data_IF_753187854846
#
_entry.id   IF_753187854846
#
_cell.length_a   1.000
_cell.length_b   1.000
_cell.length_c   1.000
_cell.angle_alpha   90.00
_cell.angle_beta   90.00
_cell.angle_gamma   90.00
#
_symmetry.space_group_name_H-M   'P 1'
#
loop_
_entity.id
_entity.type
_entity.pdbx_description
1 polymer ?
#
# COMPACT_ATOMS: atom_id res chain seq x y z
N UNK A 1 12.26 21.20 64.49
CA UNK A 1 10.81 20.69 63.95
C UNK A 1 11.46 21.26 62.69
N UNK A 2 11.56 20.99 61.87
CA UNK A 2 11.22 21.49 60.58
C UNK A 2 9.64 21.69 60.07
N UNK A 3 9.27 22.62 59.81
CA UNK A 3 7.79 22.97 59.48
C UNK A 3 7.48 22.04 58.10
N UNK A 4 6.60 21.13 57.80
CA UNK A 4 6.42 20.67 56.67
C UNK A 4 6.39 21.62 55.33
N UNK A 5 5.88 22.52 55.26
CA UNK A 5 5.46 23.69 54.19
C UNK A 5 6.80 23.90 53.80
N UNK A 6 7.92 23.91 54.36
CA UNK A 6 9.17 24.53 53.86
C UNK A 6 9.63 23.11 53.35
N UNK A 7 9.60 22.14 53.59
CA UNK A 7 9.72 20.67 52.41
C UNK A 7 8.74 20.78 51.68
N UNK A 8 8.04 20.62 51.35
CA UNK A 8 7.18 21.39 49.94
C UNK A 8 7.67 21.75 48.93
N UNK A 9 7.74 23.02 49.43
CA UNK A 9 8.48 24.15 48.64
C UNK A 9 9.95 23.80 48.33
N UNK A 10 10.42 22.98 48.83
CA UNK A 10 11.53 22.51 48.67
C UNK A 10 11.84 21.82 46.95
N UNK A 11 10.77 20.87 47.45
CA UNK A 11 10.09 19.48 46.69
C UNK A 11 10.16 20.23 45.33
N UNK A 12 9.66 21.18 45.30
CA UNK A 12 8.62 21.82 44.19
C UNK A 12 9.68 22.60 43.29
N UNK A 13 11.04 23.33 44.32
CA UNK A 13 11.60 24.06 43.68
C UNK A 13 12.89 22.74 42.87
N UNK A 14 12.90 21.53 43.73
CA UNK A 14 13.63 20.91 43.23
C UNK A 14 13.36 19.81 41.69
N UNK A 15 12.02 19.88 41.44
CA UNK A 15 11.18 19.02 40.46
C UNK A 15 11.64 20.19 39.20
N UNK A 16 11.18 21.69 39.50
CA UNK A 16 11.08 22.65 38.73
C UNK A 16 13.03 22.89 38.27
N UNK A 17 13.35 22.49 39.27
CA UNK A 17 15.06 22.80 38.90
C UNK A 17 15.04 21.56 37.93
N UNK A 18 14.90 20.78 38.06
CA UNK A 18 15.24 18.74 37.29
C UNK A 18 14.50 18.95 35.83
N UNK A 19 12.78 19.77 35.65
CA UNK A 19 12.35 20.13 34.34
C UNK A 19 12.98 20.87 33.65
N UNK A 20 13.70 22.27 34.09
CA UNK A 20 13.91 22.99 33.48
C UNK A 20 15.90 22.47 32.81
N UNK A 21 16.41 22.21 33.79
CA UNK A 21 17.51 21.05 33.25
C UNK A 21 17.89 20.12 31.94
N UNK A 22 16.47 19.44 32.06
CA UNK A 22 15.65 18.79 31.06
C UNK A 22 15.97 18.96 29.18
N UNK A 23 15.31 20.86 29.71
CA UNK A 23 15.87 21.41 28.56
C UNK A 23 16.68 22.19 27.93
N UNK A 24 18.05 21.72 28.22
CA UNK A 24 19.28 21.64 27.91
C UNK A 24 19.54 20.90 27.10
N UNK A 25 19.33 21.71 25.43
CA UNK A 25 19.02 21.24 24.31
C UNK A 25 20.84 20.54 23.68
N UNK A 26 20.60 19.57 23.41
CA UNK A 26 22.05 18.81 23.08
C UNK A 26 22.45 19.94 21.69
N UNK A 27 23.73 20.24 22.05
CA UNK A 27 24.27 20.62 20.83
C UNK A 27 24.23 19.95 19.56
N UNK A 28 23.72 20.51 18.13
CA UNK A 28 23.27 18.97 16.96
C UNK A 28 24.89 19.07 16.63
N UNK A 29 24.95 17.79 16.65
CA UNK A 29 26.70 17.36 16.22
C UNK A 29 27.27 17.44 14.88
N UNK A 30 26.35 17.72 14.13
CA UNK A 30 26.36 18.48 12.89
C UNK A 30 26.27 20.03 12.53
N UNK A 31 26.28 20.40 13.62
CA UNK A 31 26.33 22.04 13.32
C UNK A 31 28.21 21.90 12.16
N UNK A 32 28.00 22.99 11.29
CA UNK A 32 29.34 23.36 10.27
C UNK A 32 29.73 22.14 9.55
N UNK A 33 28.45 20.85 9.50
CA UNK A 33 28.74 19.81 8.12
C UNK A 33 28.45 20.40 6.90
N UNK A 34 29.24 20.25 6.03
CA UNK A 34 28.87 20.69 4.33
C UNK A 34 27.32 19.84 3.99
N UNK A 35 27.24 20.19 2.91
CA UNK A 35 26.32 19.66 2.18
C UNK A 35 26.47 18.11 1.66
N UNK A 36 27.97 18.27 1.37
CA UNK A 36 28.57 16.77 1.17
C UNK A 36 28.50 15.74 2.16
N UNK A 37 28.75 16.22 3.00
CA UNK A 37 29.09 15.58 4.17
C UNK A 37 27.46 15.35 4.66
N UNK A 38 27.00 15.74 4.98
CA UNK A 38 25.66 15.40 5.54
C UNK A 38 25.11 14.46 4.28
N UNK A 39 25.07 14.82 2.82
CA UNK A 39 24.39 13.29 2.11
C UNK A 39 25.30 12.21 2.09
N UNK A 40 26.49 12.30 2.51
CA UNK A 40 27.78 11.33 2.68
C UNK A 40 26.97 10.30 3.97
N UNK A 41 26.96 11.10 4.98
CA UNK A 41 26.73 10.39 6.27
C UNK A 41 25.27 9.82 6.24
N UNK A 42 23.96 10.74 5.28
CA UNK A 42 22.75 9.86 5.54
C UNK A 42 22.80 8.95 4.58
N UNK A 43 23.61 8.78 3.25
CA UNK A 43 23.61 7.67 2.87
C UNK A 43 24.11 6.70 2.85
N UNK A 44 25.21 6.88 3.95
CA UNK A 44 26.20 5.75 4.87
C UNK A 44 25.28 5.15 5.70
N UNK A 45 24.02 5.70 6.43
CA UNK A 45 23.12 5.20 7.28
C UNK A 45 22.18 4.21 6.65
N UNK A 46 21.81 5.42 5.12
CA UNK A 46 20.87 4.92 4.70
C UNK A 46 20.99 2.88 4.17
N UNK A 47 22.23 3.34 3.84
CA UNK A 47 23.24 1.47 3.41
C UNK A 47 23.18 1.01 4.51
N UNK A 48 23.41 1.49 5.65
CA UNK A 48 23.67 0.84 6.79
C UNK A 48 22.40 -0.01 7.30
N UNK A 49 20.67 0.46 7.09
CA UNK A 49 19.82 0.31 7.77
C UNK A 49 19.06 0.89 8.99
N UNK A 50 20.27 2.30 8.67
CA UNK A 50 19.40 3.10 9.83
C UNK A 50 19.29 4.04 9.25
N UNK A 51 17.87 3.73 8.68
CA UNK A 51 16.68 5.03 8.30
C UNK A 51 16.61 6.06 8.81
N UNK A 52 16.16 6.15 10.03
CA UNK A 52 15.79 6.56 10.53
C UNK A 52 17.03 8.04 11.19
N UNK A 53 18.18 7.90 11.44
CA UNK A 53 18.92 8.59 11.21
C UNK A 53 19.65 9.04 9.62
N UNK A 54 19.26 8.07 8.26
CA UNK A 54 19.17 8.62 7.29
C UNK A 54 18.42 9.64 6.77
N UNK A 55 17.36 9.76 7.06
CA UNK A 55 15.64 11.14 7.53
C UNK A 55 16.44 12.18 7.97
N UNK A 56 16.99 12.04 9.30
CA UNK A 56 17.34 12.94 9.73
C UNK A 56 18.51 14.13 9.48
N UNK A 57 19.33 13.01 8.80
CA UNK A 57 20.63 13.78 8.18
C UNK A 57 20.36 14.56 6.58
N UNK A 58 19.36 13.91 5.75
CA UNK A 58 18.78 14.23 4.68
C UNK A 58 17.77 15.39 5.00
N UNK A 59 16.95 15.49 5.44
CA UNK A 59 15.78 16.57 6.45
C UNK A 59 17.41 17.72 7.02
N UNK A 60 18.09 17.44 7.55
CA UNK A 60 18.90 18.55 8.01
C UNK A 60 19.65 19.38 6.22
N UNK A 61 19.98 18.11 5.71
CA UNK A 61 20.67 18.94 4.80
C UNK A 61 19.71 19.49 3.72
N UNK A 62 18.34 19.73 3.39
CA UNK A 62 17.36 19.83 3.01
C UNK A 62 17.31 21.56 3.69
N UNK A 63 17.20 21.23 5.08
CA UNK A 63 16.67 22.45 5.56
C UNK A 63 18.17 23.71 5.90
N UNK A 64 19.49 23.49 5.69
CA UNK A 64 20.65 24.35 5.49
C UNK A 64 20.94 24.23 4.53
N UNK A 65 20.95 23.45 3.31
CA UNK A 65 21.47 23.47 1.87
C UNK A 65 20.30 23.29 0.60
N UNK A 66 19.42 24.16 0.73
CA UNK A 66 18.34 23.72 0.20
C UNK A 66 17.88 23.94 -1.53
N UNK A 67 19.32 24.27 -2.41
CA UNK A 67 19.40 24.38 -3.40
C UNK A 67 20.62 23.81 -3.73
N UNK A 68 21.18 23.12 -5.07
CA UNK A 68 22.03 22.32 -5.70
C UNK A 68 22.62 20.87 -5.68
N UNK A 69 22.97 20.47 -6.28
CA UNK A 69 23.06 18.72 -6.45
C UNK A 69 22.72 18.02 -5.25
N UNK A 70 23.56 17.89 -3.99
CA UNK A 70 23.10 17.49 -2.88
C UNK A 70 21.63 17.59 -2.44
N UNK A 71 21.05 18.41 -2.67
CA UNK A 71 19.38 18.87 -2.12
C UNK A 71 18.65 18.05 -3.15
N UNK A 72 18.82 18.31 -4.94
CA UNK A 72 18.13 17.60 -5.35
C UNK A 72 18.30 16.12 -5.33
N UNK A 73 19.70 15.44 -4.37
CA UNK A 73 19.77 14.02 -4.73
C UNK A 73 18.53 13.47 -3.53
N UNK A 74 18.87 14.63 -2.33
CA UNK A 74 18.35 14.12 -1.39
C UNK A 74 16.70 14.36 -1.33
N UNK A 75 16.12 14.77 -2.15
CA UNK A 75 14.68 15.03 -2.38
C UNK A 75 14.47 13.96 -3.11
N UNK A 76 15.16 12.95 -3.98
CA UNK A 76 14.27 12.02 -4.38
C UNK A 76 14.67 10.00 -3.25
N UNK A 77 15.85 10.85 -2.34
CA UNK A 77 15.92 9.17 -1.15
C UNK A 77 15.45 9.48 -0.13
N UNK A 78 14.79 10.90 0.30
CA UNK A 78 14.08 11.20 1.44
C UNK A 78 12.86 9.92 1.65
N UNK A 79 12.10 10.36 0.42
CA UNK A 79 10.80 8.83 0.54
C UNK A 79 10.81 7.74 0.42
N UNK A 80 12.59 7.48 0.11
CA UNK A 80 13.10 5.73 0.19
C UNK A 80 13.09 5.91 1.78
N UNK A 81 14.31 6.62 2.34
CA UNK A 81 14.65 6.45 3.71
C UNK A 81 13.10 6.56 4.48
N UNK A 82 12.11 7.29 4.14
CA UNK A 82 11.14 7.16 4.97
C UNK A 82 10.08 6.19 4.96
N UNK A 83 9.86 5.37 3.85
CA UNK A 83 9.37 3.94 3.33
C UNK A 83 10.27 3.13 4.03
N UNK A 84 11.50 3.03 4.31
CA UNK A 84 12.01 1.89 4.88
C UNK A 84 12.07 2.09 6.31
N UNK A 85 12.12 3.17 6.76
CA UNK A 85 11.89 3.35 8.57
C UNK A 85 10.34 2.70 8.80
N UNK A 86 9.40 2.84 7.55
CA UNK A 86 7.89 1.80 7.95
C UNK A 86 7.22 3.16 8.23
N UNK A 87 7.45 4.30 7.67
CA UNK A 87 6.91 5.77 7.69
C UNK A 87 5.86 6.24 6.59
N UNK A 88 5.15 5.27 6.21
CA UNK A 88 4.01 5.44 4.74
C UNK A 88 3.67 6.78 4.57
N UNK A 89 3.13 7.59 5.80
CA UNK A 89 2.70 9.17 5.50
C UNK A 89 3.31 9.97 5.06
N UNK A 90 4.44 10.32 5.60
CA UNK A 90 5.59 10.77 5.41
C UNK A 90 6.53 10.76 4.09
N UNK A 91 6.58 9.25 3.85
CA UNK A 91 7.35 8.91 2.65
C UNK A 91 6.21 9.67 1.29
N UNK A 92 4.90 9.01 1.65
CA UNK A 92 4.18 9.38 0.47
C UNK A 92 4.17 11.35 0.03
N UNK A 93 4.07 11.94 1.49
CA UNK A 93 4.46 13.47 1.47
C UNK A 93 5.47 13.63 0.65
N UNK A 94 6.65 13.07 0.62
CA UNK A 94 7.73 13.40 0.60
C UNK A 94 7.76 13.06 -1.23
N UNK A 95 7.56 12.25 -1.62
CA UNK A 95 7.57 11.91 -2.93
C UNK A 95 6.48 12.91 -3.60
N UNK A 96 5.47 13.30 -2.75
CA UNK A 96 4.05 14.28 -3.83
C UNK A 96 4.89 15.43 -3.97
N UNK A 97 5.55 16.05 -3.14
CA UNK A 97 6.73 17.30 -3.23
C UNK A 97 7.69 17.13 -4.11
N UNK A 98 8.54 16.05 -4.30
CA UNK A 98 9.29 15.90 -5.12
C UNK A 98 8.64 16.04 -6.72
N UNK A 99 7.20 14.85 -6.92
CA UNK A 99 6.92 15.53 -8.19
C UNK A 99 6.35 16.94 -8.82
N UNK A 100 5.77 17.61 -7.63
CA UNK A 100 5.73 18.95 -7.84
C UNK A 100 6.47 19.41 -7.90
N UNK A 101 7.56 19.26 -7.56
CA UNK A 101 9.22 20.60 -7.39
C UNK A 101 9.74 20.12 -8.60
N UNK A 102 9.69 18.95 -8.84
CA UNK A 102 10.35 18.87 -10.71
C UNK A 102 9.82 17.80 -11.54
N UNK A 103 8.87 18.41 -12.18
CA UNK A 103 8.14 17.78 -13.09
C UNK A 103 8.42 17.31 -13.99
N UNK A 104 10.12 17.60 -14.41
CA UNK A 104 10.69 17.41 -15.80
C UNK A 104 12.02 16.10 -15.14
N UNK A 105 12.18 15.99 -13.92
CA UNK A 105 13.31 14.78 -13.66
C UNK A 105 12.93 13.88 -14.14
N UNK A 106 14.46 13.44 -14.56
CA UNK A 106 15.01 12.29 -15.36
C UNK A 106 14.39 10.73 -14.36
N UNK A 107 14.25 10.91 -13.42
CA UNK A 107 13.71 10.03 -11.94
C UNK A 107 12.42 10.07 -11.74
N UNK A 108 11.57 10.35 -12.77
CA UNK A 108 9.86 10.90 -12.23
C UNK A 108 9.27 9.24 -12.36
N UNK A 109 9.74 8.57 -12.76
CA UNK A 109 9.44 7.31 -13.01
C UNK A 109 9.54 6.32 -11.88
N UNK A 110 10.90 6.53 -11.17
CA UNK A 110 11.10 6.08 -9.96
C UNK A 110 10.08 6.76 -8.86
N UNK A 111 9.74 7.78 -8.97
CA UNK A 111 8.78 8.71 -7.72
C UNK A 111 7.84 7.90 -7.67
N UNK A 112 7.32 7.70 -9.38
CA UNK A 112 6.03 7.26 -9.30
C UNK A 112 5.78 5.51 -9.29
N UNK A 113 6.58 4.89 -9.33
CA UNK A 113 6.79 3.51 -8.41
C UNK A 113 6.96 3.30 -7.43
N UNK A 114 8.19 4.24 -6.36
CA UNK A 114 7.89 4.29 -4.97
C UNK A 114 7.17 5.28 -4.50
N UNK A 115 6.12 5.66 -5.09
CA UNK A 115 4.86 5.55 -4.41
C UNK A 115 4.25 5.05 -4.60
N UNK A 116 3.83 4.14 -5.40
CA UNK A 116 2.48 2.86 -5.59
C UNK A 116 3.09 1.95 -4.93
N UNK A 117 4.87 1.60 -4.46
CA UNK A 117 5.20 0.44 -3.51
C UNK A 117 4.93 0.93 -2.17
N UNK A 118 5.04 2.28 -1.61
CA UNK A 118 4.82 2.89 -0.59
C UNK A 118 3.09 2.01 -0.15
N UNK A 119 2.22 2.46 -1.55
CA UNK A 119 0.40 2.18 -0.85
C UNK A 119 0.30 0.71 -1.48
N UNK A 120 0.98 0.14 -2.31
CA UNK A 120 1.03 -1.18 -2.09
C UNK A 120 1.11 -1.84 -0.53
N UNK A 121 2.62 -1.37 -0.12
CA UNK A 121 2.75 -2.06 1.03
C UNK A 121 2.29 -1.51 2.55
N UNK A 122 1.07 -0.55 2.45
CA UNK A 122 0.81 -0.03 3.59
C UNK A 122 0.21 -0.28 4.73
N UNK A 123 -0.91 -1.40 4.10
CA UNK A 123 -1.08 -2.47 4.98
C UNK A 123 -0.12 -3.68 5.50
N UNK A 124 1.02 -4.00 4.70
CA UNK A 124 1.64 -4.78 5.39
C UNK A 124 2.63 -4.05 6.83
N UNK A 125 1.81 -4.79 7.52
CA UNK A 125 2.61 -4.33 8.99
C UNK A 125 3.77 -5.19 9.45
N UNK A 126 4.91 -4.80 10.35
CA UNK A 126 6.00 -5.63 10.68
C UNK A 126 5.84 -6.79 10.61
N UNK A 127 5.12 -7.60 10.97
CA UNK A 127 4.57 -9.12 11.18
C UNK A 127 3.79 -9.53 9.79
N UNK A 128 4.11 -8.80 8.78
CA UNK A 128 3.16 -9.25 7.43
C UNK A 128 3.97 -10.58 7.25
N UNK A 129 4.78 -10.66 7.21
CA UNK A 129 5.96 -12.07 6.84
C UNK A 129 5.88 -13.38 7.68
N UNK A 130 5.07 -12.88 8.72
CA UNK A 130 4.84 -14.38 9.88
C UNK A 130 3.21 -14.46 9.98
N UNK A 131 2.76 -13.31 9.44
CA UNK A 131 1.03 -13.70 9.29
C UNK A 131 0.18 -12.77 7.97
N UNK A 132 0.57 -13.66 6.86
CA UNK A 132 0.13 -13.15 5.65
C UNK A 132 -1.60 -12.77 6.00
N UNK A 133 -2.22 -11.89 5.63
CA UNK A 133 -3.49 -11.09 6.01
C UNK A 133 -4.05 -11.76 4.42
N UNK A 134 -5.53 -11.92 4.15
CA UNK A 134 -5.74 -12.30 3.11
C UNK A 134 -6.41 -11.01 2.40
N UNK A 135 -5.94 -10.61 0.95
CA UNK A 135 -6.10 -9.45 0.27
C UNK A 135 -7.46 -9.27 0.49
N UNK A 136 -8.62 -10.16 -0.14
CA UNK A 136 -9.88 -9.63 0.30
C UNK A 136 -10.44 -9.31 1.42
N UNK A 137 -9.70 -9.36 2.66
CA UNK A 137 -9.68 -8.60 4.19
C UNK A 137 -9.58 -7.02 4.32
N UNK A 138 -8.51 -6.74 3.23
CA UNK A 138 -7.37 -5.53 3.33
C UNK A 138 -8.54 -4.24 3.31
N UNK A 139 -8.27 -2.92 3.23
CA UNK A 139 -8.59 -2.03 2.88
C UNK A 139 -8.56 -1.28 1.38
N UNK A 140 -9.39 -1.30 0.68
CA UNK A 140 -9.41 -1.47 -0.64
C UNK A 140 -8.80 -0.39 -1.29
N UNK A 141 -8.72 0.93 -0.58
CA UNK A 141 -8.31 2.23 -1.03
C UNK A 141 -6.92 2.10 -1.05
N UNK A 142 -5.83 1.85 -0.51
CA UNK A 142 -4.61 1.91 -0.56
C UNK A 142 -4.19 0.95 -2.07
N UNK A 143 -4.67 0.16 -2.44
CA UNK A 143 -4.48 -0.79 -3.47
C UNK A 143 -4.80 0.17 -4.48
N UNK A 144 -6.39 0.61 -4.41
CA UNK A 144 -6.42 1.59 -5.13
C UNK A 144 -5.48 2.62 -5.87
N UNK A 145 -5.07 3.22 -5.18
CA UNK A 145 -3.83 4.20 -5.44
C UNK A 145 -2.45 4.16 -5.91
N UNK A 146 -2.23 2.80 -5.10
CA UNK A 146 -0.88 1.75 -5.65
C UNK A 146 -1.45 1.45 -7.13
N UNK A 147 -2.59 1.18 -7.96
CA UNK A 147 -2.54 0.77 -9.11
C UNK A 147 -2.75 1.73 -9.79
N UNK A 148 -3.26 3.20 -9.71
CA UNK A 148 -3.38 4.69 -9.75
C UNK A 148 -1.86 4.70 -10.11
N UNK A 149 -0.77 4.53 -9.27
CA UNK A 149 0.24 5.26 -9.37
C UNK A 149 1.22 4.46 -10.50
N UNK A 150 0.84 2.83 -10.74
CA UNK A 150 1.55 1.81 -11.52
C UNK A 150 1.64 2.16 -12.71
N UNK A 151 -0.13 2.34 -13.22
CA UNK A 151 -0.82 2.64 -13.85
C UNK A 151 -0.12 3.70 -14.62
N UNK A 152 -0.16 4.76 -14.10
CA UNK A 152 0.69 6.02 -14.31
C UNK A 152 2.24 6.25 -14.64
N UNK A 153 2.33 5.09 -14.15
CA UNK A 153 4.37 4.91 -14.53
C UNK A 153 4.34 4.09 -15.75
N UNK A 154 3.15 3.24 -15.86
CA UNK A 154 3.44 2.23 -17.52
C UNK A 154 3.27 3.30 -18.65
N UNK A 155 1.96 3.99 -18.07
CA UNK A 155 1.54 5.03 -19.78
C UNK A 155 2.61 6.26 -19.74
N UNK A 156 3.30 6.69 -18.64
CA UNK A 156 4.10 7.86 -18.74
C UNK A 156 5.48 7.76 -18.98
N UNK A 157 5.97 6.30 -18.78
CA UNK A 157 7.44 5.68 -18.59
C UNK A 157 7.61 4.27 -19.24
N UNK A 158 6.96 3.83 -20.41
CA UNK A 158 7.09 2.22 -21.19
C UNK A 158 7.97 1.89 -21.20
N UNK A 159 8.93 2.58 -21.40
CA UNK A 159 10.74 2.39 -21.48
C UNK A 159 10.76 2.24 -19.73
N UNK A 160 10.37 2.68 -18.58
CA UNK A 160 10.94 2.39 -17.46
C UNK A 160 11.32 0.81 -16.97
N UNK A 161 12.67 0.73 -16.79
CA UNK A 161 12.88 -0.90 -15.77
C UNK A 161 12.15 -0.85 -14.50
N UNK A 162 11.31 0.22 -14.32
CA UNK A 162 10.33 -0.50 -13.07
C UNK A 162 8.80 -0.71 -13.73
N UNK A 163 8.35 -0.44 -15.39
CA UNK A 163 7.24 -0.97 -15.79
C UNK A 163 6.93 -2.18 -15.67
N UNK A 164 7.66 -3.63 -15.83
CA UNK A 164 7.88 -4.61 -15.93
C UNK A 164 6.97 -5.10 -14.46
N UNK A 165 7.78 -4.85 -13.37
CA UNK A 165 7.19 -5.17 -11.83
C UNK A 165 6.17 -4.54 -11.32
N UNK A 166 5.88 -2.58 -12.17
CA UNK A 166 4.54 -2.33 -11.46
C UNK A 166 3.57 -2.93 -12.59
N UNK A 167 3.40 -3.69 -14.02
CA UNK A 167 2.84 -4.41 -13.98
C UNK A 167 2.31 -5.54 -13.40
N UNK A 168 3.10 -6.69 -12.86
CA UNK A 168 3.16 -7.79 -12.19
C UNK A 168 2.04 -7.40 -11.01
N UNK A 169 2.07 -6.28 -10.26
CA UNK A 169 1.53 -5.91 -9.18
C UNK A 169 0.14 -4.75 -9.57
N UNK A 170 0.05 -4.76 -10.68
CA UNK A 170 -1.02 -4.42 -10.92
C UNK A 170 -2.34 -5.51 -11.76
N UNK A 171 -1.21 -6.30 -11.94
CA UNK A 171 -2.13 -8.25 -11.82
C UNK A 171 -2.71 -8.52 -10.62
N UNK A 172 -1.76 -8.32 -9.51
CA UNK A 172 -1.88 -8.75 -8.31
C UNK A 172 -2.90 -7.96 -7.59
N UNK A 173 -2.64 -6.45 -7.59
CA UNK A 173 -4.13 -5.42 -7.00
C UNK A 173 -5.14 -6.01 -7.62
N UNK A 174 -5.10 -6.24 -8.97
CA UNK A 174 -7.13 -6.22 -9.57
C UNK A 174 -7.27 -7.09 -9.38
N UNK A 175 -6.57 -8.51 -8.66
CA UNK A 175 -7.25 -10.17 -8.48
C UNK A 175 -7.56 -9.54 -6.56
N UNK A 176 -6.88 -8.68 -5.68
CA UNK A 176 -7.25 -8.78 -4.61
C UNK A 176 -8.31 -7.89 -4.56
N UNK A 177 -8.58 -6.73 -5.57
CA UNK A 177 -9.92 -5.88 -5.51
C UNK A 177 -11.08 -6.86 -5.97
N UNK A 178 -11.10 -7.38 -7.12
CA UNK A 178 -12.15 -8.55 -7.54
C UNK A 178 -12.47 -9.12 -6.18
N UNK A 179 -11.55 -9.52 -4.95
CA UNK A 179 -11.98 -10.82 -4.48
C UNK A 179 -12.71 -10.29 -3.26
N UNK A 180 -12.46 -8.90 -3.04
CA UNK A 180 -12.92 -7.68 -1.97
C UNK A 180 -13.80 -7.63 -2.78
N UNK A 181 -14.40 -7.49 -3.29
CA UNK A 181 -15.53 -6.96 -4.16
C UNK A 181 -16.98 -8.34 -3.71
N UNK A 182 -16.08 -9.18 -4.71
CA UNK A 182 -16.80 -10.97 -4.39
C UNK A 182 -16.97 -11.49 -2.76
N UNK A 183 -15.86 -11.40 -2.18
CA UNK A 183 -16.67 -11.46 -0.70
C UNK A 183 -17.71 -10.56 -0.03
N UNK A 184 -17.56 -8.98 -0.69
CA UNK A 184 -18.95 -8.32 -0.17
C UNK A 184 -20.33 -8.36 -0.71
N UNK A 185 -19.89 -9.37 -1.87
CA UNK A 185 -20.96 -9.66 -2.82
C UNK A 185 -21.72 -11.07 -2.16
N UNK A 186 -20.67 -11.92 -1.39
CA UNK A 186 -21.12 -13.45 -0.80
C UNK A 186 -21.61 -13.09 0.49
N UNK A 187 -21.17 -12.13 1.12
CA UNK A 187 -21.67 -11.27 2.56
C UNK A 187 -23.45 -11.02 2.30
N UNK A 188 -23.74 -10.27 1.07
CA UNK A 188 -24.87 -10.24 0.68
C UNK A 188 -26.11 -11.21 0.54
N UNK A 189 -25.44 -12.19 0.34
CA UNK A 189 -26.07 -13.03 -0.48
C UNK A 189 -26.61 -14.15 0.60
N UNK A 190 -25.44 -14.10 1.73
CA UNK A 190 -25.72 -14.94 2.98
C UNK A 190 -27.00 -14.39 3.42
N UNK A 191 -27.30 -13.05 3.53
CA UNK A 191 -28.41 -12.38 4.07
C UNK A 191 -29.49 -11.55 3.14
N UNK A 192 -30.09 -12.45 2.04
CA UNK A 192 -30.56 -12.45 0.88
C UNK A 192 -30.96 -11.17 0.47
N UNK A 193 -29.63 -10.37 0.45
CA UNK A 193 -29.85 -9.38 0.03
C UNK A 193 -29.18 -9.16 -1.44
N UNK A 194 -30.41 -9.67 -2.35
CA UNK A 194 -30.14 -9.60 -3.59
C UNK A 194 -29.91 -8.84 -4.51
N UNK A 195 -30.18 -7.61 -4.55
CA UNK A 195 -29.67 -6.58 -4.96
C UNK A 195 -28.57 -6.00 -4.70
N UNK A 196 -28.32 -5.53 -3.54
CA UNK A 196 -26.77 -5.45 -3.25
C UNK A 196 -25.64 -6.50 -3.53
N UNK A 197 -26.43 -7.82 -3.63
CA UNK A 197 -25.16 -8.82 -4.19
C UNK A 197 -24.99 -8.65 -5.28
N UNK A 198 -26.05 -8.57 -6.07
CA UNK A 198 -25.95 -8.17 -7.90
C UNK A 198 -25.12 -7.20 -8.11
N UNK A 199 -25.33 -6.25 -7.45
CA UNK A 199 -24.21 -4.83 -7.82
C UNK A 199 -22.94 -5.33 -7.58
N UNK A 200 -22.66 -6.11 -6.31
CA UNK A 200 -21.18 -6.41 -6.11
C UNK A 200 -20.35 -7.09 -7.12
N UNK A 201 -21.24 -8.44 -7.65
CA UNK A 201 -21.03 -9.04 -8.51
C UNK A 201 -20.84 -8.76 -9.42
N UNK A 202 -21.49 -7.56 -10.13
CA UNK A 202 -21.34 -6.99 -10.92
C UNK A 202 -20.48 -5.77 -11.28
N UNK A 203 -20.01 -5.29 -10.42
CA UNK A 203 -18.79 -4.69 -10.01
C UNK A 203 -17.52 -5.36 -10.33
N UNK A 204 -16.94 -6.70 -9.84
CA UNK A 204 -16.18 -7.44 -10.89
C UNK A 204 -16.56 -7.84 -11.96
N UNK A 205 -17.28 -7.95 -12.41
CA UNK A 205 -17.31 -8.44 -13.88
C UNK A 205 -17.05 -7.29 -14.94
N UNK A 206 -17.49 -5.79 -14.40
CA UNK A 206 -17.09 -4.33 -14.98
C UNK A 206 -15.61 -4.01 -15.00
N UNK A 207 -14.94 -4.05 -13.62
CA UNK A 207 -14.54 -3.37 -13.23
C UNK A 207 -13.02 -4.09 -13.65
N UNK A 208 -12.84 -5.63 -13.15
CA UNK A 208 -11.94 -6.47 -13.14
C UNK A 208 -12.06 -7.38 -14.17
N UNK A 209 -12.19 -7.31 -15.05
CA UNK A 209 -12.24 -8.29 -16.21
C UNK A 209 -10.55 -9.23 -16.20
N UNK A 210 -11.03 -10.44 -16.14
CA UNK A 210 -9.59 -11.47 -16.01
C UNK A 210 -9.26 -11.61 -14.82
N UNK A 211 -10.41 -11.06 -13.62
CA UNK A 211 -9.79 -11.25 -12.37
C UNK A 211 -9.86 -12.91 -12.08
N UNK A 212 -8.87 -13.82 -11.14
CA UNK A 212 -9.34 -15.23 -10.98
C UNK A 212 -10.28 -15.70 -9.91
N UNK A 213 -11.52 -14.76 -9.81
CA UNK A 213 -12.81 -14.71 -9.08
C UNK A 213 -13.58 -14.16 -10.05
N UNK A 214 -13.70 -14.47 -11.42
CA UNK A 214 -14.33 -13.72 -12.14
C UNK A 214 -15.79 -15.32 -12.43
N UNK A 215 -15.33 -15.97 -12.70
CA UNK A 215 -15.85 -17.56 -12.58
C UNK A 215 -17.10 -17.04 -11.80
N UNK A 216 -16.47 -17.02 -10.22
CA UNK A 216 -17.84 -17.38 -9.15
C UNK A 216 -18.17 -16.02 -8.96
N UNK A 217 -17.93 -15.24 -9.68
CA UNK A 217 -18.71 -13.52 -9.58
C UNK A 217 -19.62 -13.42 -10.62
N UNK A 218 -19.69 -14.29 -11.19
CA UNK A 218 -20.92 -14.81 -12.30
C UNK A 218 -21.69 -15.53 -11.78
N UNK A 219 -21.08 -16.83 -11.39
CA UNK A 219 -22.41 -17.42 -10.37
C UNK A 219 -22.95 -16.75 -9.57
N UNK A 220 -22.35 -16.13 -8.77
CA UNK A 220 -23.16 -14.86 -7.67
C UNK A 220 -24.19 -14.36 -8.23
N UNK A 221 -23.65 -13.64 -9.47
CA UNK A 221 -24.64 -12.59 -10.12
C UNK A 221 -25.65 -13.36 -10.63
N UNK A 222 -25.31 -14.68 -11.15
CA UNK A 222 -26.78 -15.36 -11.92
C UNK A 222 -27.44 -15.67 -10.76
N UNK A 223 -27.29 -15.75 -9.68
CA UNK A 223 -28.24 -16.82 -8.61
C UNK A 223 -28.77 -15.23 -7.65
N UNK A 224 -28.26 -14.72 -7.64
CA UNK A 224 -29.08 -13.26 -7.54
C UNK A 224 -29.88 -12.54 -8.34
N UNK A 225 -29.32 -12.48 -9.52
CA UNK A 225 -30.84 -12.68 -10.71
C UNK A 225 -32.08 -13.53 -10.70
N UNK A 226 -31.69 -14.38 -10.48
CA UNK A 226 -32.69 -15.77 -10.00
C UNK A 226 -33.73 -14.63 -9.47
N UNK A 227 -32.76 -15.01 -7.70
CA UNK A 227 -33.89 -14.96 -6.87
C UNK A 227 -34.33 -13.23 -7.12
N UNK A 228 -33.96 -12.66 -7.66
CA UNK A 228 -34.41 -11.36 -7.97
C UNK A 228 -36.08 -11.22 -8.83
N UNK A 229 -36.02 -12.36 -9.72
CA UNK A 229 -36.68 -13.13 -10.82
C UNK A 229 -36.34 -12.24 -12.27
N UNK A 230 -35.14 -12.06 -12.57
CA UNK A 230 -34.62 -10.92 -13.49
C UNK A 230 -33.67 -12.08 -14.13
N UNK A 231 -35.47 -12.77 -15.01
CA UNK A 231 -34.88 -13.91 -15.25
C UNK A 231 -33.93 -13.44 -16.94
N UNK A 232 -34.00 -12.53 -17.87
CA UNK A 232 -33.32 -12.54 -19.03
C UNK A 232 -32.04 -11.57 -18.52
N UNK A 233 -31.80 -11.78 -17.13
CA UNK A 233 -30.25 -10.93 -17.11
C UNK A 233 -29.41 -12.14 -16.56
N UNK A 234 -30.64 -13.12 -15.49
CA UNK A 234 -30.13 -14.58 -14.97
C UNK A 234 -28.73 -15.59 -16.32
N UNK A 235 -30.15 -15.58 -17.41
CA UNK A 235 -29.65 -16.64 -18.37
C UNK A 235 -28.75 -16.03 -19.54
N UNK A 236 -29.23 -14.05 -19.73
CA UNK A 236 -27.61 -14.15 -20.38
C UNK A 236 -25.99 -14.32 -19.06
N UNK A 237 -26.19 -13.93 -17.86
CA UNK A 237 -24.81 -14.27 -17.26
C UNK A 237 -24.82 -15.70 -17.31
N UNK A 238 -25.71 -16.70 -17.41
CA UNK A 238 -25.90 -18.16 -17.58
C UNK A 238 -24.75 -18.25 -18.96
N UNK A 239 -25.10 -17.65 -19.80
CA UNK A 239 -24.21 -17.37 -21.34
C UNK A 239 -23.08 -17.52 -21.53
N UNK A 240 -23.03 -15.85 -20.57
CA UNK A 240 -21.29 -16.04 -20.26
C UNK A 240 -20.39 -16.69 -19.38
N UNK A 241 -21.41 -17.88 -18.23
CA UNK A 241 -20.31 -18.35 -17.54
C UNK A 241 -20.07 -19.50 -18.97
N UNK A 242 -21.50 -20.15 -19.75
CA UNK A 242 -21.17 -21.33 -20.63
C UNK A 242 -20.33 -21.07 -21.44
N UNK A 243 -19.96 -20.08 -22.43
CA UNK A 243 -18.44 -19.52 -23.13
C UNK A 243 -17.50 -19.64 -22.46
N UNK A 244 -17.21 -19.05 -21.42
CA UNK A 244 -15.82 -18.67 -20.81
C UNK A 244 -15.55 -19.29 -19.70
N UNK A 245 -16.33 -20.50 -19.32
CA UNK A 245 -16.14 -21.27 -17.70
C UNK A 245 -17.17 -22.27 -17.66
N UNK A 246 -17.66 -23.35 -18.46
CA UNK A 246 -18.26 -24.17 -18.72
C UNK A 246 -18.37 -25.30 -17.57
N UNK A 247 -17.16 -25.65 -17.27
CA UNK A 247 -17.12 -26.62 -15.90
C UNK A 247 -17.64 -26.10 -14.75
N UNK A 248 -17.68 -24.12 -14.67
CA UNK A 248 -18.18 -23.86 -13.61
C UNK A 248 -19.85 -23.65 -13.95
N UNK A 249 -20.31 -23.19 -15.49
CA UNK A 249 -21.62 -23.40 -15.70
C UNK A 249 -22.42 -24.67 -15.55
N UNK A 250 -21.09 -25.58 -15.93
CA UNK A 250 -22.32 -27.22 -15.52
C UNK A 250 -23.04 -26.99 -13.90
N UNK A 251 -21.85 -26.76 -12.72
CA UNK A 251 -22.01 -27.08 -11.16
C UNK A 251 -22.91 -25.91 -11.02
N UNK A 252 -23.17 -24.80 -12.09
CA UNK A 252 -23.87 -23.90 -11.49
C UNK A 252 -25.67 -24.19 -11.95
N UNK A 253 -26.02 -24.74 -13.07
CA UNK A 253 -27.09 -25.27 -13.30
C UNK A 253 -27.27 -26.72 -12.14
N UNK A 254 -26.20 -27.46 -11.83
CA UNK A 254 -26.75 -28.64 -10.68
C UNK A 254 -26.97 -27.94 -9.42
N UNK A 255 -26.82 -26.52 -8.83
CA UNK A 255 -27.27 -25.96 -8.09
C UNK A 255 -26.13 -26.14 -6.65
N UNK A 256 -24.81 -26.83 -7.42
CA UNK A 256 -23.60 -27.06 -6.84
C UNK A 256 -22.87 -25.57 -6.26
N UNK A 257 -22.16 -25.55 -5.16
CA UNK A 257 -21.61 -24.58 -5.22
C UNK A 257 -20.20 -23.99 -5.77
N UNK A 258 -19.74 -23.35 -6.15
CA UNK A 258 -18.44 -22.98 -6.97
C UNK A 258 -17.35 -22.73 -6.11
N UNK A 259 -16.58 -23.73 -6.19
CA UNK A 259 -15.32 -23.71 -5.59
C UNK A 259 -14.43 -23.31 -6.43
N UNK A 260 -13.21 -22.04 -6.42
CA UNK A 260 -12.18 -21.68 -7.25
C UNK A 260 -10.93 -22.84 -6.67
N UNK A 261 -10.71 -23.49 -7.86
CA UNK A 261 -9.48 -24.13 -7.86
C UNK A 261 -8.34 -23.24 -7.17
N UNK A 262 -8.02 -23.76 -5.49
CA UNK A 262 -6.46 -23.14 -4.75
C UNK A 262 -7.35 -22.34 -3.87
N UNK A 263 -8.70 -22.17 -3.57
CA UNK A 263 -9.28 -21.71 -2.36
C UNK A 263 -8.81 -22.45 -1.00
N UNK A 264 -8.04 -24.05 -1.04
CA UNK A 264 -7.35 -24.95 -0.35
C UNK A 264 -6.08 -24.19 -0.25
N UNK A 265 -5.78 -23.19 0.62
CA UNK A 265 -4.61 -22.77 0.89
C UNK A 265 -3.23 -22.05 -0.02
N UNK A 266 -4.18 -21.93 -0.75
CA UNK A 266 -2.75 -20.54 -1.75
C UNK A 266 -3.62 -19.02 -1.43
N UNK A 267 -3.21 -18.58 -0.61
CA UNK A 267 -3.29 -17.02 -0.35
C UNK A 267 -2.18 -16.77 -1.48
N UNK A 268 -2.45 -15.44 -2.20
CA UNK A 268 -2.12 -14.94 -3.27
C UNK A 268 -0.75 -14.71 -3.20
N UNK A 269 -0.36 -14.79 -1.72
CA UNK A 269 1.21 -14.68 -1.24
C UNK A 269 2.38 -15.17 -2.36
N UNK A 270 2.02 -16.41 -2.80
CA UNK A 270 3.26 -17.00 -3.32
C UNK A 270 3.39 -16.58 -4.98
N UNK A 271 2.48 -15.40 -5.27
CA UNK A 271 3.57 -14.80 -6.06
C UNK A 271 4.22 -13.65 -6.08
N UNK A 272 3.99 -13.22 -4.61
CA UNK A 272 4.66 -11.91 -3.94
C UNK A 272 6.43 -12.98 -3.58
N UNK A 273 5.67 -13.60 -3.40
CA UNK A 273 7.47 -14.20 -2.96
C UNK A 273 8.34 -14.67 -3.91
N UNK A 274 7.85 -14.40 -5.08
CA UNK A 274 8.68 -15.09 -7.00
C UNK A 274 9.30 -14.10 -7.16
N UNK A 275 8.88 -12.47 -6.26
CA UNK A 275 9.15 -11.02 -6.84
C UNK A 275 10.73 -11.16 -6.13
N UNK A 276 12.02 -10.67 -7.37
CA UNK A 276 13.15 -10.90 -6.58
C UNK A 276 13.74 -9.63 -5.67
N UNK A 277 12.62 -8.89 -5.85
CA UNK A 277 13.09 -7.45 -5.60
C UNK A 277 12.41 -7.38 -3.78
N UNK A 278 11.76 -8.73 -3.08
CA UNK A 278 10.81 -7.91 -2.04
C UNK A 278 12.26 -8.80 -0.73
N UNK A 279 13.01 -9.57 -0.84
CA UNK A 279 13.91 -10.28 -0.55
C UNK A 279 15.04 -9.79 0.04
N UNK A 280 15.99 -8.00 -0.35
CA UNK A 280 16.41 -7.43 0.04
C UNK A 280 16.20 -5.97 0.39
#
# INVERSE_FOLDING_TARGET
MISVPHLSRLFVVLIVALVVAGCAGREDPTLGWSASQLYGEAKNALNEGNYDQAVEYYEKLEARYPFGRYAQQAQIEIPYAYYKAGEPEPALAAVDRFVQLNPRHPNLDYAYYLRGLINFNRQQGFLANLFPRDPAEMDPEPFDQAFQDFDRLIREFPDSRYAPDAYQRMIYIRNALAAYELRVAEFYMERTAWVAAAQRARNVVAVYPGSEVMPKALAVLHRAYTELGLDDHAENTMTVLELNYPDVAVAVRAGEPVELEGEERRGLWRVVDRIPFLTN
#
